data_IF_310300104146
#
_entry.id   IF_310300104146
#
_cell.length_a   1.000
_cell.length_b   1.000
_cell.length_c   1.000
_cell.angle_alpha   90.00
_cell.angle_beta   90.00
_cell.angle_gamma   90.00
#
_symmetry.space_group_name_H-M   'P 1'
#
loop_
_entity.id
_entity.type
_entity.pdbx_description
1 polymer ?
#
# COMPACT_ATOMS: atom_id res chain seq x y z
N UNK A 1 -12.36 -14.11 3.29
CA UNK A 1 -11.33 -12.86 3.56
C UNK A 1 -11.41 -11.77 4.39
N UNK A 2 -12.23 -10.78 3.95
CA UNK A 2 -12.60 -9.85 4.67
C UNK A 2 -13.78 -9.82 5.91
N UNK A 3 -14.27 -10.72 5.97
CA UNK A 3 -15.10 -11.11 7.69
C UNK A 3 -14.22 -11.33 8.22
N UNK A 4 -12.89 -12.15 8.18
CA UNK A 4 -12.02 -13.26 8.84
C UNK A 4 -10.90 -12.04 9.38
N UNK A 5 -10.18 -10.74 8.54
CA UNK A 5 -9.80 -9.81 8.89
C UNK A 5 -10.53 -9.07 10.29
N UNK A 6 -11.58 -8.16 9.63
CA UNK A 6 -12.58 -7.35 10.63
C UNK A 6 -12.65 -8.51 11.72
N UNK A 7 -12.75 -9.63 11.98
CA UNK A 7 -13.12 -9.80 13.25
C UNK A 7 -11.72 -10.37 14.17
N UNK A 8 -10.67 -10.32 13.37
CA UNK A 8 -9.82 -10.24 14.06
C UNK A 8 -9.27 -9.39 14.64
N UNK A 9 -9.62 -8.03 14.43
CA UNK A 9 -9.24 -6.41 14.54
C UNK A 9 -10.51 -6.21 15.69
N UNK A 10 -11.84 -7.13 15.73
CA UNK A 10 -12.69 -6.74 16.76
C UNK A 10 -12.09 -8.02 17.78
N UNK A 11 -11.56 -8.48 17.67
CA UNK A 11 -11.41 -9.50 18.61
C UNK A 11 -9.80 -8.87 19.75
N UNK A 12 -8.97 -8.52 19.28
CA UNK A 12 -7.84 -7.34 19.41
C UNK A 12 -8.25 -6.07 19.89
N UNK A 13 -9.54 -5.87 19.87
CA UNK A 13 -10.34 -4.49 20.50
C UNK A 13 -10.93 -4.85 21.59
N UNK A 14 -11.50 -6.13 21.97
CA UNK A 14 -12.25 -6.70 22.91
C UNK A 14 -11.26 -7.18 23.68
N UNK A 15 -9.90 -7.43 23.80
CA UNK A 15 -8.65 -8.48 24.63
C UNK A 15 -8.37 -6.41 25.29
N UNK A 16 -8.06 -5.79 24.55
CA UNK A 16 -7.25 -4.37 24.70
C UNK A 16 -8.44 -3.50 25.61
N UNK A 17 -9.35 -3.79 25.59
CA UNK A 17 -10.52 -3.05 26.42
C UNK A 17 -10.40 -3.77 27.64
N UNK A 18 -10.70 -4.82 27.80
CA UNK A 18 -10.30 -5.69 29.10
C UNK A 18 -9.53 -5.39 29.89
N UNK A 19 -7.57 -5.10 29.25
CA UNK A 19 -6.85 -4.66 29.58
C UNK A 19 -6.48 -3.23 29.98
N UNK A 20 -7.70 -2.41 29.56
CA UNK A 20 -7.87 -0.87 29.77
C UNK A 20 -6.74 -0.68 28.99
N UNK A 21 -6.16 -1.03 27.93
CA UNK A 21 -5.39 -0.54 27.16
C UNK A 21 -5.73 0.65 26.40
N UNK A 22 -4.95 1.67 25.76
CA UNK A 22 -5.17 2.96 25.28
C UNK A 22 -4.64 2.30 23.21
N UNK A 23 -5.43 2.33 22.65
CA UNK A 23 -5.46 2.07 21.50
C UNK A 23 -6.07 3.28 20.52
N UNK A 24 -4.72 3.41 19.78
CA UNK A 24 -4.85 4.19 18.75
C UNK A 24 -5.28 3.50 17.40
N UNK A 25 -6.71 3.50 17.55
CA UNK A 25 -7.74 3.31 16.28
C UNK A 25 -7.36 3.63 14.52
N UNK A 26 -6.99 4.73 14.34
CA UNK A 26 -6.85 5.50 13.35
C UNK A 26 -5.26 4.18 12.71
N UNK A 27 -4.40 4.01 13.48
CA UNK A 27 -3.33 3.08 13.13
C UNK A 27 -3.64 1.72 12.74
N UNK A 28 -4.96 1.31 13.37
CA UNK A 28 -5.22 -0.18 13.64
C UNK A 28 -5.97 -0.71 12.08
N UNK A 29 -6.55 0.77 11.71
CA UNK A 29 -7.74 0.84 10.62
C UNK A 29 -6.90 0.79 9.51
N UNK A 30 -5.85 1.90 9.56
CA UNK A 30 -4.67 1.93 8.34
C UNK A 30 -4.17 0.40 8.16
N UNK A 31 -4.05 -0.19 9.02
CA UNK A 31 -3.35 -1.26 8.67
C UNK A 31 -4.36 -2.52 8.68
N UNK A 32 -5.49 -2.58 9.15
CA UNK A 32 -6.35 -3.87 8.62
C UNK A 32 -7.15 -3.58 6.84
N UNK A 33 -7.25 -2.05 6.69
CA UNK A 33 -7.13 -1.25 5.27
C UNK A 33 -6.17 -2.33 4.26
N UNK A 34 -4.51 -1.95 4.63
CA UNK A 34 -3.65 -2.51 3.94
C UNK A 34 -3.31 -3.91 3.81
N UNK A 35 -3.73 -4.72 5.02
CA UNK A 35 -3.61 -5.92 4.28
C UNK A 35 -4.66 -6.66 3.75
N UNK A 36 -5.72 -6.19 4.07
CA UNK A 36 -6.99 -6.63 3.20
C UNK A 36 -6.67 -5.88 1.74
N UNK A 37 -6.17 -5.09 1.31
CA UNK A 37 -5.96 -4.58 0.27
C UNK A 37 -4.65 -5.64 -0.24
N UNK A 38 -3.58 -5.66 0.68
CA UNK A 38 -2.49 -7.04 -0.22
C UNK A 38 -2.78 -7.89 -0.56
N UNK A 39 -3.99 -8.72 0.39
CA UNK A 39 -4.14 -9.58 0.13
C UNK A 39 -5.36 -10.16 -1.15
N UNK A 40 -5.96 -9.38 -1.27
CA UNK A 40 -7.24 -9.10 -2.67
C UNK A 40 -6.02 -8.85 -3.93
N UNK A 41 -5.29 -8.03 -4.05
CA UNK A 41 -4.52 -7.59 -4.81
C UNK A 41 -3.62 -8.78 -5.07
N UNK A 42 -3.19 -8.73 -4.35
CA UNK A 42 -1.47 -10.08 -4.67
C UNK A 42 -1.55 -11.45 -3.71
N UNK A 43 -2.75 -11.83 -3.11
CA UNK A 43 -2.65 -13.02 -2.43
C UNK A 43 -2.06 -12.92 -1.10
N UNK A 44 -1.65 -12.34 -0.66
CA UNK A 44 -0.75 -12.17 0.81
C UNK A 44 -0.82 -10.87 1.24
N UNK A 45 -0.24 -10.96 2.66
CA UNK A 45 0.29 -9.85 3.61
C UNK A 45 1.18 -9.51 3.53
N UNK A 46 1.84 -8.01 3.08
CA UNK A 46 3.21 -7.66 3.16
C UNK A 46 3.32 -7.00 4.80
N UNK A 47 4.65 -7.34 5.36
CA UNK A 47 4.93 -6.43 6.32
C UNK A 47 5.49 -5.01 6.03
N UNK A 48 5.88 -4.23 7.28
CA UNK A 48 6.08 -3.01 6.77
C UNK A 48 7.58 -2.66 6.35
N UNK A 49 8.45 -3.70 7.19
CA UNK A 49 9.53 -3.67 6.46
C UNK A 49 10.27 -4.20 4.72
N UNK A 50 8.68 -5.28 4.35
CA UNK A 50 9.41 -5.98 2.82
C UNK A 50 8.68 -4.25 1.95
N UNK A 51 8.90 -3.25 2.70
CA UNK A 51 7.91 -1.84 1.46
C UNK A 51 9.17 -0.87 1.61
N UNK A 52 10.80 -1.18 1.26
CA UNK A 52 11.61 -0.61 1.60
C UNK A 52 12.50 0.23 2.31
N UNK A 53 13.13 1.01 2.30
CA UNK A 53 13.85 1.71 3.81
C UNK A 53 13.21 2.21 5.01
N UNK A 54 12.20 3.20 4.27
CA UNK A 54 10.97 3.47 4.78
C UNK A 54 9.84 2.88 5.57
N UNK A 55 9.30 1.62 4.62
CA UNK A 55 8.34 1.13 5.05
C UNK A 55 7.25 1.14 4.46
N UNK A 56 5.89 0.96 4.28
CA UNK A 56 4.52 0.78 3.48
C UNK A 56 3.81 1.64 4.11
N UNK A 57 4.17 1.63 4.99
CA UNK A 57 2.50 2.62 5.55
C UNK A 57 3.45 4.22 5.57
N UNK A 58 5.14 4.37 5.60
CA UNK A 58 5.60 5.67 5.42
C UNK A 58 4.97 5.86 4.33
N UNK A 59 5.81 5.53 3.15
CA UNK A 59 5.04 5.53 2.01
C UNK A 59 4.04 5.58 1.75
N UNK A 60 2.71 4.63 1.89
CA UNK A 60 1.44 5.26 1.51
C UNK A 60 0.99 7.14 1.91
N UNK A 61 1.54 6.74 2.51
CA UNK A 61 0.98 7.97 4.17
C UNK A 61 1.19 9.19 3.01
N UNK A 62 2.71 9.30 2.79
CA UNK A 62 3.45 10.58 2.05
C UNK A 62 2.42 10.52 0.57
N UNK A 63 2.70 9.36 -0.07
CA UNK A 63 1.82 9.68 -1.40
C UNK A 63 -0.04 10.25 -1.32
N UNK A 64 -0.44 9.38 -0.08
CA UNK A 64 -1.80 10.16 0.14
C UNK A 64 -1.66 12.02 0.20
N UNK A 65 -1.03 12.04 1.61
CA UNK A 65 -0.30 13.34 1.26
C UNK A 65 0.43 14.33 0.14
N UNK A 66 0.71 13.72 -0.89
CA UNK A 66 1.05 13.95 -1.91
C UNK A 66 -0.07 14.44 -2.98
N UNK A 67 -0.85 13.30 -3.06
CA UNK A 67 -2.30 13.61 -3.75
C UNK A 67 -3.24 14.56 -3.41
N UNK A 68 -2.91 14.90 -2.26
CA UNK A 68 -3.88 15.89 -1.41
C UNK A 68 -3.60 17.46 -1.80
N UNK A 69 -2.50 17.27 -1.94
CA UNK A 69 -1.47 18.62 -1.53
C UNK A 69 -1.93 19.33 -2.96
N UNK A 70 -2.17 20.81 -2.82
CA UNK A 70 -1.87 21.79 -3.52
C UNK A 70 -0.94 22.21 -4.16
N UNK A 71 -0.27 21.50 -5.50
CA UNK A 71 0.55 22.09 -6.34
C UNK A 71 0.59 23.23 -7.14
N UNK A 72 1.78 24.23 -7.02
CA UNK A 72 1.25 25.94 -7.49
C UNK A 72 1.76 25.76 -9.23
N UNK A 73 2.67 25.02 -9.30
CA UNK A 73 3.06 24.39 -10.37
C UNK A 73 1.39 24.17 -11.57
N UNK A 74 0.55 23.38 -11.07
CA UNK A 74 -0.38 22.77 -11.74
C UNK A 74 -1.53 24.35 -12.12
N UNK A 75 -1.36 25.35 -10.95
CA UNK A 75 -1.92 26.49 -11.22
C UNK A 75 -1.13 27.82 -11.78
N UNK A 76 0.04 27.87 -11.82
CA UNK A 76 0.94 28.81 -11.99
C UNK A 76 2.05 28.39 -13.46
N UNK A 77 1.66 28.01 -14.58
CA UNK A 77 2.99 26.98 -15.58
C UNK A 77 4.20 28.01 -15.22
N UNK A 78 4.28 29.02 -14.89
CA UNK A 78 5.40 29.25 -15.00
C UNK A 78 6.97 28.79 -14.08
N UNK A 79 6.07 28.58 -12.80
CA UNK A 79 6.91 27.79 -11.10
C UNK A 79 7.10 26.66 -11.88
N UNK A 80 6.48 26.04 -12.28
CA UNK A 80 7.01 24.27 -12.67
C UNK A 80 7.80 23.38 -13.02
N UNK A 81 8.96 24.59 -13.17
CA UNK A 81 10.12 23.51 -14.04
C UNK A 81 10.93 23.91 -12.12
N UNK A 82 10.70 25.00 -11.32
CA UNK A 82 11.31 25.06 -9.84
C UNK A 82 10.85 24.20 -8.95
N UNK A 83 9.97 23.36 -8.69
CA UNK A 83 9.20 22.58 -8.03
C UNK A 83 9.80 23.40 -6.86
N UNK A 84 8.72 24.58 -6.44
CA UNK A 84 9.22 25.73 -5.06
C UNK A 84 8.64 24.84 -4.52
N UNK A 85 7.57 23.53 -4.27
CA UNK A 85 7.10 22.83 -3.47
C UNK A 85 7.64 22.04 -2.67
N UNK A 86 8.50 21.71 -3.46
CA UNK A 86 8.98 20.21 -3.87
C UNK A 86 8.39 18.79 -3.68
N UNK A 87 7.22 19.34 -4.34
CA UNK A 87 6.40 18.18 -4.40
C UNK A 87 6.59 17.05 -5.51
N UNK A 88 6.74 17.35 -6.37
CA UNK A 88 7.41 16.48 -7.39
C UNK A 88 8.14 15.39 -7.40
N UNK A 89 9.71 15.97 -6.42
CA UNK A 89 10.55 15.47 -5.81
C UNK A 89 9.91 14.32 -4.82
N UNK A 90 9.32 14.62 -4.30
CA UNK A 90 8.78 14.03 -3.04
C UNK A 90 7.60 12.52 -3.36
N UNK A 91 7.01 13.22 -4.68
CA UNK A 91 6.42 12.16 -5.66
C UNK A 91 7.66 11.13 -6.59
N UNK A 92 8.59 11.26 -6.83
CA UNK A 92 9.28 10.76 -7.74
C UNK A 92 9.83 10.05 -6.72
N UNK A 93 10.21 10.15 -5.10
CA UNK A 93 10.66 9.49 -4.14
C UNK A 93 9.83 8.01 -4.21
N UNK A 94 8.17 8.55 -3.79
CA UNK A 94 7.41 7.75 -3.71
C UNK A 94 7.30 6.88 -4.89
N UNK A 95 7.05 7.00 -5.79
CA UNK A 95 7.14 6.30 -7.50
C UNK A 95 8.34 5.36 -7.03
N UNK A 96 9.48 5.40 -6.95
CA UNK A 96 10.77 4.51 -6.73
C UNK A 96 10.09 3.60 -6.02
N UNK A 97 9.58 3.58 -4.52
CA UNK A 97 9.05 2.72 -3.54
C UNK A 97 8.19 1.64 -4.26
N UNK A 98 7.09 2.39 -4.89
CA UNK A 98 6.60 1.63 -5.23
C UNK A 98 7.07 0.53 -6.58
N UNK A 99 7.14 1.11 -7.37
CA UNK A 99 7.89 0.31 -8.66
C UNK A 99 8.53 -0.35 -8.08
N UNK A 100 9.23 -0.09 -7.25
CA UNK A 100 10.54 -1.12 -6.60
C UNK A 100 9.55 -3.04 -6.30
N UNK A 101 8.30 -2.20 -5.41
CA UNK A 101 7.48 -2.94 -4.32
C UNK A 101 6.46 -3.75 -5.34
N UNK A 102 6.31 -3.65 -6.49
CA UNK A 102 5.01 -3.98 -7.78
C UNK A 102 6.37 -5.13 -8.47
N UNK A 103 7.60 -4.68 -8.94
CA UNK A 103 8.29 -5.65 -9.29
C UNK A 103 9.02 -6.46 -8.29
N UNK A 104 9.15 -6.80 -8.26
CA UNK A 104 8.66 -7.55 -6.60
C UNK A 104 7.82 -8.83 -6.61
N UNK A 105 6.36 -8.03 -6.32
CA UNK A 105 5.04 -8.84 -6.66
C UNK A 105 5.06 -9.67 -8.07
N UNK A 106 5.27 -8.78 -8.88
CA UNK A 106 5.47 -9.18 -10.55
C UNK A 106 6.34 -10.25 -10.80
N UNK A 107 7.41 -10.30 -9.91
CA UNK A 107 8.09 -11.44 -10.18
C UNK A 107 7.87 -12.78 -9.32
N UNK A 108 7.59 -12.44 -8.39
CA UNK A 108 7.04 -13.43 -7.56
C UNK A 108 5.56 -14.46 -8.28
N UNK A 109 4.77 -13.57 -8.64
CA UNK A 109 3.40 -14.15 -9.66
C UNK A 109 3.80 -14.70 -10.64
N UNK A 110 5.07 -14.19 -11.88
CA UNK A 110 5.81 -15.05 -12.33
C UNK A 110 5.93 -16.22 -12.19
N UNK A 111 7.11 -16.25 -11.25
CA UNK A 111 7.80 -17.53 -10.95
C UNK A 111 6.56 -18.68 -10.46
N UNK A 112 5.78 -18.30 -9.21
CA UNK A 112 4.69 -19.21 -9.06
C UNK A 112 3.67 -19.73 -10.10
N UNK A 113 3.69 -19.80 -10.95
CA UNK A 113 3.13 -20.62 -12.27
C UNK A 113 2.25 -21.84 -11.81
N UNK A 114 2.63 -22.40 -10.68
CA UNK A 114 1.93 -23.57 -10.18
C UNK A 114 0.28 -23.71 -9.95
N UNK A 115 -0.07 -24.63 -11.44
CA UNK A 115 -1.40 -24.24 -11.43
C UNK A 115 -2.61 -24.55 -10.38
N UNK A 116 -2.06 -24.69 -9.21
CA UNK A 116 -3.18 -25.22 -7.88
C UNK A 116 -3.65 -24.08 -6.76
N UNK A 117 -3.23 -22.70 -7.46
CA UNK A 117 -3.19 -21.63 -6.56
C UNK A 117 -4.52 -21.04 -6.91
N UNK A 118 -5.34 -19.96 -6.04
CA UNK A 118 -6.59 -19.67 -6.63
C UNK A 118 -5.65 -18.04 -7.12
N UNK A 119 -6.07 -17.48 -8.27
CA UNK A 119 -6.05 -16.92 -9.11
C UNK A 119 -6.85 -15.11 -7.92
N UNK A 120 -5.38 -14.34 -7.92
CA UNK A 120 -5.90 -13.19 -7.21
C UNK A 120 -5.46 -12.16 -8.17
N UNK A 121 -6.16 -10.53 -7.96
CA UNK A 121 -6.04 -9.78 -9.23
C UNK A 121 -4.47 -9.91 -9.87
N UNK A 122 -3.69 -9.82 -9.16
CA UNK A 122 -2.01 -9.44 -10.47
C UNK A 122 -2.25 -10.74 -11.41
N UNK A 123 -2.61 -12.27 -10.65
CA UNK A 123 -2.25 -13.15 -11.95
C UNK A 123 -3.17 -12.76 -12.74
N UNK A 124 -4.49 -12.45 -12.95
CA UNK A 124 -5.93 -11.83 -13.61
C UNK A 124 -5.03 -10.64 -14.47
N UNK A 125 -4.54 -9.24 -14.07
CA UNK A 125 -3.85 -8.36 -14.71
C UNK A 125 -2.48 -9.34 -15.43
N UNK A 126 -1.54 -10.13 -15.12
CA UNK A 126 -0.80 -10.67 -15.59
C UNK A 126 -1.07 -11.51 -17.17
N UNK A 127 -2.19 -12.70 -17.05
CA UNK A 127 -3.11 -13.08 -18.33
C UNK A 127 -3.82 -12.08 -19.11
N UNK A 128 -3.69 -10.86 -18.69
CA UNK A 128 -4.59 -10.32 -19.75
C UNK A 128 -3.08 -9.67 -20.70
N UNK A 129 -2.20 -8.66 -19.83
CA UNK A 129 -0.79 -8.59 -20.11
C UNK A 129 0.26 -9.40 -21.05
N UNK A 130 -0.12 -10.71 -20.99
CA UNK A 130 1.05 -11.55 -21.10
C UNK A 130 0.28 -12.17 -22.51
N UNK A 131 -1.32 -12.00 -22.55
CA UNK A 131 -1.89 -12.35 -23.96
C UNK A 131 -1.57 -11.93 -25.23
#
# INVERSE_FOLDING_TARGET
MRKKEVRELIEYLKTASTDRMVVRLSSKVTSLIADMTCLMAFGKKYRDEEFGERGFKAVIQEGMQLVIAPNLADYIPFVAPFDIQGLNRRATFVLKEFDGFFERIIEEHIESKDGNRNKDFMDHLLDIMMS
#
